data_IF_687897745151
#
_entry.id   IF_687897745151
#
_cell.length_a   1.000
_cell.length_b   1.000
_cell.length_c   1.000
_cell.angle_alpha   90.00
_cell.angle_beta   90.00
_cell.angle_gamma   90.00
#
_symmetry.space_group_name_H-M   'P 1'
#
loop_
_entity.id
_entity.type
_entity.pdbx_description
1 polymer ?
#
# COMPACT_ATOMS: atom_id res chain seq x y z
N UNK A 1 1.61 17.42 30.76
CA UNK A 1 0.73 17.03 29.77
C UNK A 1 1.14 16.54 28.16
N UNK A 2 2.40 16.93 28.09
CA UNK A 2 3.16 15.81 26.92
C UNK A 2 2.94 14.60 26.66
N UNK A 3 2.50 13.41 27.88
CA UNK A 3 1.71 12.45 26.95
C UNK A 3 0.55 12.33 26.35
N UNK A 4 -0.33 13.47 26.34
CA UNK A 4 -1.70 13.94 25.57
C UNK A 4 -1.18 14.07 23.92
N UNK A 5 0.34 14.20 23.81
CA UNK A 5 0.24 14.49 22.06
C UNK A 5 0.89 13.65 21.78
N UNK A 6 2.20 12.97 22.73
CA UNK A 6 2.96 12.35 22.41
C UNK A 6 2.28 10.74 22.36
N UNK A 7 1.64 10.38 23.05
CA UNK A 7 0.74 9.01 23.10
C UNK A 7 0.10 8.96 21.79
N UNK A 8 -0.43 9.72 21.17
CA UNK A 8 -1.05 9.17 19.69
C UNK A 8 -0.06 9.09 18.77
N UNK A 9 1.11 10.15 18.56
CA UNK A 9 1.68 9.96 17.52
C UNK A 9 2.93 8.37 17.53
N UNK A 10 3.05 8.26 18.82
CA UNK A 10 3.62 6.53 19.23
C UNK A 10 2.84 5.44 18.86
N UNK A 11 1.44 5.77 19.20
CA UNK A 11 0.65 4.46 18.87
C UNK A 11 0.14 4.51 17.39
N UNK A 12 0.57 5.41 16.43
CA UNK A 12 0.41 5.44 15.13
C UNK A 12 1.74 4.46 14.53
N UNK A 13 2.79 5.40 15.11
CA UNK A 13 4.01 4.89 14.61
C UNK A 13 4.31 3.16 14.90
N UNK A 14 3.98 2.77 16.25
CA UNK A 14 3.49 1.61 16.10
C UNK A 14 2.54 0.80 15.48
N UNK A 15 1.71 0.81 14.93
CA UNK A 15 0.69 0.65 14.24
C UNK A 15 1.54 0.36 13.04
N UNK A 16 1.77 1.51 12.31
CA UNK A 16 2.45 1.47 11.11
C UNK A 16 3.38 0.15 11.15
N UNK A 17 4.61 0.36 11.80
CA UNK A 17 5.33 -0.90 11.90
C UNK A 17 4.58 -2.27 11.66
N UNK A 18 3.64 -2.40 12.82
CA UNK A 18 3.03 -3.99 12.85
C UNK A 18 2.87 -3.76 11.21
N UNK A 19 1.53 -3.08 11.26
CA UNK A 19 1.19 -3.38 10.09
C UNK A 19 1.74 -3.77 8.76
N UNK A 20 3.07 -3.25 8.45
CA UNK A 20 3.79 -3.84 7.65
C UNK A 20 4.58 -4.78 7.16
N UNK A 21 4.49 -5.44 9.08
CA UNK A 21 5.44 -6.94 9.25
C UNK A 21 3.94 -7.66 9.10
N UNK A 22 3.15 -7.46 9.57
CA UNK A 22 1.81 -8.43 9.27
C UNK A 22 1.42 -8.64 7.70
N UNK A 23 1.04 -7.25 7.05
CA UNK A 23 1.21 -7.68 5.36
C UNK A 23 2.38 -8.31 4.42
N UNK A 24 3.41 -7.70 5.11
CA UNK A 24 4.70 -8.97 4.19
C UNK A 24 4.68 -9.99 5.11
N UNK A 25 4.04 -10.73 6.07
CA UNK A 25 3.91 -11.74 6.47
C UNK A 25 2.89 -12.49 5.50
N UNK A 26 2.25 -11.84 5.43
CA UNK A 26 0.59 -12.31 4.56
C UNK A 26 0.73 -12.23 2.96
N UNK A 27 1.78 -11.54 2.50
CA UNK A 27 2.66 -12.02 1.42
C UNK A 27 3.57 -12.67 0.21
N UNK A 28 3.83 -13.39 1.80
CA UNK A 28 5.28 -14.35 1.69
C UNK A 28 5.38 -15.20 0.40
N UNK A 29 3.66 -15.52 0.58
CA UNK A 29 4.03 -16.49 -0.80
C UNK A 29 4.01 -16.38 -2.01
N UNK A 30 4.05 -14.72 -2.73
CA UNK A 30 4.03 -13.87 -3.41
C UNK A 30 5.46 -13.52 -3.46
N UNK A 31 6.83 -13.50 -2.73
CA UNK A 31 7.38 -12.40 -2.41
C UNK A 31 7.59 -11.00 -2.39
N UNK A 32 5.87 -11.04 -1.79
CA UNK A 32 5.94 -9.02 -2.19
C UNK A 32 6.31 -8.16 -1.00
N UNK A 33 6.59 -7.45 -0.11
CA UNK A 33 7.04 -6.94 0.74
C UNK A 33 5.46 -5.88 0.97
N UNK A 34 5.49 -5.33 1.87
CA UNK A 34 4.50 -4.32 2.26
C UNK A 34 3.94 -3.74 1.61
N UNK A 35 5.08 -2.51 1.22
CA UNK A 35 5.32 -1.64 0.19
C UNK A 35 4.97 -1.83 -1.58
N UNK A 36 5.28 -3.14 -2.00
CA UNK A 36 5.14 -3.49 -3.03
C UNK A 36 3.63 -4.03 -3.30
N UNK A 37 3.08 -4.80 -2.16
CA UNK A 37 1.80 -5.30 -2.24
C UNK A 37 0.70 -4.01 -2.35
N UNK A 38 0.84 -2.98 -1.67
CA UNK A 38 0.18 -1.63 -1.63
C UNK A 38 0.70 -1.03 -3.04
N UNK A 39 1.34 -0.72 -3.59
CA UNK A 39 1.71 -0.84 -5.19
C UNK A 39 0.74 -1.13 -6.13
N UNK A 40 0.96 -2.89 -5.94
CA UNK A 40 -0.07 -3.82 -6.86
C UNK A 40 -1.83 -3.45 -6.82
N UNK A 41 -1.92 -2.88 -5.36
CA UNK A 41 -3.63 -2.82 -5.07
C UNK A 41 -3.95 -1.67 -5.80
N UNK A 42 -2.85 -0.60 -5.51
CA UNK A 42 -3.47 0.79 -6.21
C UNK A 42 -3.45 0.58 -7.53
N UNK A 43 -2.42 -0.10 -8.20
CA UNK A 43 -2.06 -0.25 -9.85
C UNK A 43 -3.31 -1.28 -10.26
N UNK A 44 -3.80 -2.28 -9.81
CA UNK A 44 -4.84 -2.90 -10.05
C UNK A 44 -6.28 -2.32 -9.87
N UNK A 45 -6.67 -1.57 -8.73
CA UNK A 45 -7.47 -0.71 -8.37
C UNK A 45 -8.27 0.47 -9.61
N UNK A 46 -6.87 0.49 -10.38
CA UNK A 46 -6.78 2.07 -11.54
C UNK A 46 -6.62 1.33 -13.13
N UNK A 47 -6.23 0.40 -12.90
CA UNK A 47 -5.46 -0.26 -14.05
C UNK A 47 -4.72 0.24 -15.31
N UNK A 48 -4.22 1.67 -14.58
CA UNK A 48 -2.81 2.37 -15.28
C UNK A 48 -3.17 3.33 -14.63
N UNK A 49 -1.61 3.94 -14.51
CA UNK A 49 -1.45 4.79 -13.43
C UNK A 49 -0.17 5.51 -14.06
N UNK A 50 0.48 7.08 -14.10
CA UNK A 50 1.63 6.93 -14.02
C UNK A 50 2.42 6.97 -12.90
N UNK A 51 3.86 7.06 -12.97
CA UNK A 51 4.81 6.50 -11.81
C UNK A 51 4.21 7.91 -10.54
N UNK A 52 4.36 9.11 -11.41
CA UNK A 52 4.01 9.73 -10.44
C UNK A 52 2.81 10.39 -9.64
N UNK A 53 1.66 9.34 -10.34
CA UNK A 53 0.41 9.17 -9.87
C UNK A 53 0.58 8.67 -8.53
N UNK A 54 1.48 7.64 -8.85
CA UNK A 54 1.38 6.50 -7.54
C UNK A 54 2.06 7.14 -6.40
N UNK A 55 3.15 7.90 -6.68
CA UNK A 55 3.77 8.65 -6.37
C UNK A 55 3.73 9.48 -5.17
N UNK A 56 2.69 10.34 -5.77
CA UNK A 56 1.73 11.06 -5.13
C UNK A 56 -0.03 10.52 -3.94
N UNK A 57 -0.48 9.31 -5.05
CA UNK A 57 -1.56 8.23 -3.61
C UNK A 57 -0.83 8.01 -2.82
N UNK A 58 0.61 7.68 -2.94
CA UNK A 58 1.17 7.00 -1.55
C UNK A 58 2.00 7.87 -0.60
N UNK A 59 2.42 9.21 -0.57
CA UNK A 59 2.98 10.35 -0.11
C UNK A 59 4.37 9.43 0.05
N UNK A 60 5.06 9.05 -0.97
CA UNK A 60 6.43 8.80 -0.93
C UNK A 60 7.32 9.16 -1.79
N UNK A 61 8.53 9.07 -1.27
CA UNK A 61 9.92 9.28 -1.83
C UNK A 61 9.52 9.10 -3.69
N UNK A 62 9.79 9.88 -4.91
CA UNK A 62 10.02 9.57 -6.42
C UNK A 62 11.00 8.52 -6.27
N UNK A 63 12.20 8.19 -5.45
CA UNK A 63 13.38 7.32 -5.61
C UNK A 63 12.70 5.64 -4.86
N UNK A 64 11.87 5.87 -3.77
CA UNK A 64 11.36 4.67 -3.07
C UNK A 64 10.48 3.99 -3.94
N UNK A 65 9.20 5.21 -4.62
CA UNK A 65 8.41 4.61 -5.77
C UNK A 65 9.12 3.82 -6.92
N UNK A 66 10.51 4.77 -7.32
CA UNK A 66 10.92 3.85 -8.69
C UNK A 66 11.63 2.68 -8.09
N UNK A 67 12.06 2.59 -7.11
CA UNK A 67 12.94 1.19 -6.73
C UNK A 67 11.96 0.34 -6.64
N UNK A 68 10.96 0.40 -5.90
CA UNK A 68 9.65 -0.54 -5.83
C UNK A 68 9.08 -0.84 -7.03
N UNK A 69 8.60 0.15 -8.28
CA UNK A 69 8.12 -0.11 -9.54
C UNK A 69 9.02 -1.15 -9.93
N UNK A 70 10.27 -0.53 -10.05
CA UNK A 70 11.54 -1.35 -10.76
C UNK A 70 11.39 -3.07 -10.50
N UNK A 71 11.17 -3.07 -8.84
CA UNK A 71 11.06 -4.51 -8.57
C UNK A 71 10.41 -5.24 -8.86
N UNK A 72 9.03 -4.61 -8.82
CA UNK A 72 8.08 -4.74 -9.00
C UNK A 72 8.08 -5.56 -10.75
N UNK A 73 7.98 -5.04 -11.62
CA UNK A 73 8.53 -5.30 -13.11
C UNK A 73 9.36 -6.34 -13.14
N UNK A 74 10.35 -6.12 -12.48
CA UNK A 74 11.24 -7.46 -12.62
C UNK A 74 10.65 -9.09 -12.25
N UNK A 75 9.70 -8.74 -11.24
CA UNK A 75 9.12 -9.79 -10.53
C UNK A 75 7.92 -10.23 -11.96
N UNK A 76 7.58 -9.11 -12.64
CA UNK A 76 6.90 -9.46 -13.50
C UNK A 76 5.17 -8.93 -13.35
N UNK A 77 5.14 -8.49 -11.86
CA UNK A 77 3.69 -7.78 -11.62
C UNK A 77 3.21 -6.67 -12.21
N UNK A 78 4.21 -5.92 -13.31
CA UNK A 78 3.75 -4.71 -13.20
C UNK A 78 4.73 -4.34 -14.67
N UNK A 79 3.80 -4.02 -15.87
CA UNK A 79 4.31 -3.30 -16.80
C UNK A 79 4.76 -2.01 -17.09
N UNK A 80 5.49 -1.68 -17.72
CA UNK A 80 5.87 -0.09 -17.54
C UNK A 80 6.69 0.65 -18.59
N UNK A 81 6.18 1.46 -19.23
CA UNK A 81 6.25 2.01 -20.36
C UNK A 81 6.23 3.42 -20.43
N UNK A 82 7.10 4.22 -21.42
CA UNK A 82 6.88 5.44 -21.76
C UNK A 82 6.16 5.87 -21.93
N UNK A 83 5.61 7.35 -21.01
CA UNK A 83 3.97 8.01 -21.25
C UNK A 83 4.53 8.76 -22.72
N UNK A 84 3.82 8.65 -23.39
CA UNK A 84 3.74 9.27 -24.80
C UNK A 84 3.44 10.89 -24.63
N UNK A 85 3.18 11.48 -23.44
CA UNK A 85 2.81 12.94 -23.46
C UNK A 85 4.34 13.93 -22.51
N UNK A 86 4.62 12.66 -21.45
CA UNK A 86 5.25 13.40 -20.72
C UNK A 86 6.69 11.95 -20.42
N UNK A 87 7.60 12.26 -21.22
CA UNK A 87 8.90 11.43 -21.16
C UNK A 87 9.65 11.22 -20.09
N UNK A 88 9.28 11.99 -19.06
CA UNK A 88 9.67 12.23 -17.44
C UNK A 88 9.10 10.73 -16.54
N UNK A 89 8.16 10.21 -17.27
CA UNK A 89 7.16 8.98 -15.95
C UNK A 89 7.26 8.39 -17.17
N UNK A 90 6.69 7.42 -15.85
CA UNK A 90 6.52 6.11 -16.97
C UNK A 90 5.06 6.10 -16.46
N UNK A 91 4.24 5.07 -17.87
CA UNK A 91 3.06 4.58 -17.33
C UNK A 91 3.04 3.11 -16.48
N UNK A 92 2.46 2.61 -16.18
CA UNK A 92 2.41 1.70 -14.94
C UNK A 92 0.62 0.43 -15.45
N UNK A 93 1.25 -0.55 -15.56
CA UNK A 93 0.10 -1.33 -15.79
C UNK A 93 0.57 -2.42 -14.70
N UNK A 94 -1.23 -3.48 -14.78
CA UNK A 94 -0.67 -4.73 -13.98
C UNK A 94 -1.24 -5.84 -14.96
N UNK A 95 0.20 -6.58 -14.40
CA UNK A 95 -0.08 -7.63 -14.85
C UNK A 95 -1.50 -8.74 -14.82
N UNK A 96 -1.16 -9.83 -15.73
CA UNK A 96 -1.77 -10.92 -14.83
C UNK A 96 -1.39 -11.85 -13.92
N UNK A 97 -0.03 -11.68 -13.64
CA UNK A 97 0.07 -11.91 -12.12
C UNK A 97 -0.43 -10.83 -11.37
N UNK A 98 -0.18 -9.88 -11.42
CA UNK A 98 -0.57 -8.90 -10.24
C UNK A 98 -2.25 -9.05 -9.99
N UNK A 99 -3.12 -9.24 -11.39
CA UNK A 99 -4.34 -9.27 -10.94
C UNK A 99 -4.64 -10.92 -10.28
N UNK A 100 -3.97 -11.36 -10.53
CA UNK A 100 -4.14 -13.22 -9.59
C UNK A 100 -3.93 -13.01 -8.43
N UNK A 101 -2.81 -12.39 -8.06
CA UNK A 101 -2.79 -12.03 -6.75
C UNK A 101 -3.47 -11.03 -6.14
N UNK A 102 -3.88 -10.12 -7.00
CA UNK A 102 -4.80 -9.30 -6.25
C UNK A 102 -5.69 -9.16 -5.05
N UNK A 103 -6.59 -10.26 -5.19
CA UNK A 103 -7.64 -11.07 -4.25
C UNK A 103 -6.51 -11.35 -2.55
N UNK A 104 -5.77 -11.66 -2.93
CA UNK A 104 -5.50 -12.18 -1.95
C UNK A 104 -4.23 -10.89 -1.14
N UNK A 105 -3.90 -10.35 -2.01
CA UNK A 105 -3.15 -9.13 -1.15
C UNK A 105 -4.56 -8.09 -0.31
N UNK A 106 -5.98 -8.11 -1.17
CA UNK A 106 -6.75 -7.08 -0.22
C UNK A 106 -6.89 -8.02 0.72
N UNK A 107 -7.05 -9.10 0.55
CA UNK A 107 -7.38 -10.18 1.85
C UNK A 107 -6.72 -9.75 3.27
N UNK A 108 -5.25 -9.60 2.64
CA UNK A 108 -4.73 -9.70 3.76
C UNK A 108 -3.93 -8.18 4.30
N UNK A 109 -4.43 -7.15 3.31
CA UNK A 109 -4.97 -6.01 3.53
C UNK A 109 -6.42 -5.23 4.74
N UNK A 110 -7.16 -6.31 4.64
CA UNK A 110 -8.46 -6.69 5.32
C UNK A 110 -8.18 -6.96 6.67
N UNK A 111 -6.98 -8.01 6.99
CA UNK A 111 -6.67 -9.27 7.72
C UNK A 111 -5.88 -8.09 8.91
N UNK A 112 -5.00 -7.13 8.27
CA UNK A 112 -4.13 -6.92 9.02
C UNK A 112 -5.14 -5.37 9.49
N UNK A 113 -6.28 -4.50 8.98
CA UNK A 113 -6.40 -3.83 9.76
C UNK A 113 -8.00 -4.68 10.84
N UNK A 114 -8.14 -5.60 10.36
CA UNK A 114 -8.84 -5.96 11.27
C UNK A 114 -8.13 -6.79 12.58
N UNK A 115 -6.94 -6.87 12.45
CA UNK A 115 -6.00 -7.16 13.60
C UNK A 115 -5.62 -5.47 14.62
N UNK A 116 -5.37 -4.72 13.60
CA UNK A 116 -5.28 -3.64 14.41
C UNK A 116 -6.54 -3.32 15.28
N UNK A 117 -7.62 -3.24 15.15
CA UNK A 117 -8.97 -2.67 15.49
C UNK A 117 -9.48 -4.18 16.43
N UNK A 118 -9.00 -4.79 16.68
CA UNK A 118 -9.28 -6.42 17.17
C UNK A 118 -9.83 -6.24 18.54
N UNK A 119 -9.13 -5.32 19.09
CA UNK A 119 -9.86 -4.49 20.98
C UNK A 119 -11.03 -3.59 20.65
N UNK A 120 -11.50 -2.93 19.17
CA UNK A 120 -12.68 -2.18 19.07
C UNK A 120 -13.51 -2.79 19.06
N UNK A 121 -15.12 -2.11 19.37
CA UNK A 121 -16.47 -2.47 18.84
C UNK A 121 -16.47 -2.45 17.70
N UNK A 122 -17.22 -3.19 17.11
CA UNK A 122 -17.66 -2.72 15.29
C UNK A 122 -18.16 -1.04 15.15
N UNK A 123 -18.26 -0.14 16.22
CA UNK A 123 -18.85 1.03 15.97
C UNK A 123 -17.35 1.89 16.33
N UNK A 124 -16.74 1.50 17.07
CA UNK A 124 -15.37 1.66 17.39
C UNK A 124 -14.49 2.04 16.00
N UNK A 125 -14.58 0.57 15.64
CA UNK A 125 -13.71 0.18 13.97
C UNK A 125 -14.33 0.93 13.19
N UNK A 126 -16.00 1.36 13.01
CA UNK A 126 -16.23 2.23 12.04
C UNK A 126 -16.03 3.46 11.80
N UNK A 127 -16.33 3.80 13.16
CA UNK A 127 -15.31 5.29 13.49
C UNK A 127 -14.10 5.46 13.19
N UNK A 128 -12.97 4.93 13.72
CA UNK A 128 -11.47 4.66 13.63
C UNK A 128 -11.58 4.82 11.78
N UNK A 129 -12.00 3.95 11.28
CA UNK A 129 -12.23 3.87 9.42
C UNK A 129 -12.32 5.42 8.98
N UNK A 130 -13.55 5.65 9.51
CA UNK A 130 -13.90 6.97 8.96
C UNK A 130 -12.84 8.55 9.51
N UNK A 131 -12.80 8.35 10.67
CA UNK A 131 -11.66 9.22 10.88
C UNK A 131 -10.27 9.13 10.52
N UNK A 132 -9.45 7.98 9.88
CA UNK A 132 -8.32 7.31 9.29
C UNK A 132 -8.49 8.44 7.75
N UNK A 133 -9.66 8.16 7.05
CA UNK A 133 -9.60 8.60 5.74
C UNK A 133 -9.73 10.26 6.27
N UNK A 134 -9.98 11.03 7.12
CA UNK A 134 -10.19 12.67 7.37
C UNK A 134 -8.67 13.18 7.23
N UNK A 135 -7.73 12.12 8.17
CA UNK A 135 -6.32 12.68 7.87
C UNK A 135 -5.35 12.34 7.08
#
# INVERSE_FOLDING_TARGET
>A
MAGIVEEPFKAISILYRKSHIWLSEGCEQYDLTAAQAVVILIVCDHGELTQDEVTKRLSLDKSVIAKTVTKLAELGFIERSTNPKDKRTFDIRPTEKARAAYPHVQEQIENCFGRMTGRMSDSERDEFRRLLLLA
#
